data_IF_337575582177
#
_entry.id   IF_337575582177
#
_cell.length_a   1.000
_cell.length_b   1.000
_cell.length_c   1.000
_cell.angle_alpha   90.00
_cell.angle_beta   90.00
_cell.angle_gamma   90.00
#
_symmetry.space_group_name_H-M   'P 1'
#
loop_
_entity.id
_entity.type
_entity.pdbx_description
1 polymer ?
#
# COMPACT_ATOMS: atom_id res chain seq x y z
N UNK A 1 7.25 8.21 7.26
CA UNK A 1 6.32 9.57 7.08
C UNK A 1 5.60 10.00 6.10
N UNK A 2 4.98 10.72 5.71
CA UNK A 2 4.23 11.67 4.66
C UNK A 2 5.61 12.03 3.55
N UNK A 3 4.94 12.56 2.45
CA UNK A 3 5.34 13.09 1.41
C UNK A 3 5.75 12.72 -0.12
N UNK A 4 6.47 12.72 -0.51
CA UNK A 4 6.26 12.18 -2.45
C UNK A 4 7.35 10.79 -2.16
N UNK A 5 6.32 9.83 -2.77
CA UNK A 5 6.98 8.51 -2.02
C UNK A 5 8.04 8.55 -3.44
N UNK A 6 7.77 8.77 -4.65
CA UNK A 6 9.20 8.31 -5.30
C UNK A 6 10.72 9.47 -5.17
N UNK A 7 10.41 10.31 -4.21
CA UNK A 7 10.93 11.19 -3.70
C UNK A 7 11.69 10.77 -2.29
N UNK A 8 10.94 9.85 -1.79
CA UNK A 8 11.30 9.09 -0.41
C UNK A 8 11.93 7.64 -0.89
N UNK A 9 11.34 6.90 -1.67
CA UNK A 9 11.78 6.36 -2.07
C UNK A 9 13.64 6.03 -2.80
N UNK A 10 13.97 6.96 -3.79
CA UNK A 10 15.42 7.74 -4.14
C UNK A 10 15.99 7.87 -2.92
N UNK A 11 15.37 8.66 -1.83
CA UNK A 11 16.81 9.30 -1.00
C UNK A 11 16.90 8.12 -0.34
N UNK A 12 16.28 6.85 -0.18
CA UNK A 12 16.40 5.66 1.09
C UNK A 12 16.97 4.82 -0.16
N UNK A 13 17.12 4.81 -1.41
CA UNK A 13 18.04 4.13 -1.78
C UNK A 13 19.45 4.83 -2.07
N UNK A 14 19.52 5.99 -2.43
CA UNK A 14 20.72 6.48 -2.70
C UNK A 14 21.48 6.65 -1.35
N UNK A 15 20.90 6.39 0.23
CA UNK A 15 21.60 6.43 0.94
C UNK A 15 21.97 4.79 1.82
N UNK A 16 21.08 3.83 1.25
CA UNK A 16 22.16 2.51 1.89
C UNK A 16 20.13 2.60 2.89
N UNK A 17 20.00 3.26 2.88
CA UNK A 17 18.71 3.16 4.13
C UNK A 17 17.50 2.58 3.99
N UNK A 18 17.37 1.99 2.41
CA UNK A 18 15.78 1.03 2.21
C UNK A 18 16.30 -0.57 2.91
N UNK A 19 17.76 -0.50 2.60
CA UNK A 19 18.25 -2.01 3.07
C UNK A 19 18.08 -2.03 4.49
N UNK A 20 18.96 -1.01 4.76
CA UNK A 20 19.46 -1.19 6.52
C UNK A 20 17.93 -1.38 7.16
N UNK A 21 17.02 -0.72 7.27
CA UNK A 21 15.63 -0.41 7.59
C UNK A 21 14.98 -1.58 7.23
N UNK A 22 15.08 -2.05 6.33
CA UNK A 22 14.27 -3.31 5.24
C UNK A 22 14.83 -4.31 6.66
N UNK A 23 16.08 -4.53 6.76
CA UNK A 23 16.81 -5.88 7.39
C UNK A 23 16.39 -5.37 8.90
N UNK A 24 16.72 -4.34 9.64
CA UNK A 24 16.22 -3.87 10.74
C UNK A 24 14.63 -4.48 11.42
N UNK A 25 13.68 -4.33 10.35
CA UNK A 25 12.32 -4.66 10.42
C UNK A 25 12.13 -6.22 10.26
N UNK A 26 12.84 -6.96 9.59
CA UNK A 26 12.93 -8.34 10.08
C UNK A 26 13.33 -8.88 11.13
N UNK A 27 14.79 -8.39 11.40
CA UNK A 27 15.64 -8.62 12.78
C UNK A 27 14.46 -7.99 13.91
N UNK A 28 13.07 -7.69 14.01
CA UNK A 28 12.69 -7.26 14.76
C UNK A 28 11.98 -6.09 15.39
N UNK A 29 12.34 -4.99 14.68
CA UNK A 29 12.57 -3.95 15.03
C UNK A 29 10.98 -3.20 14.46
N UNK A 30 10.20 -2.68 15.30
CA UNK A 30 8.95 -2.16 14.91
C UNK A 30 8.94 -1.15 13.43
N UNK A 31 8.29 -1.19 12.98
CA UNK A 31 8.17 -0.17 11.59
C UNK A 31 6.56 0.61 11.56
N UNK A 32 6.64 1.86 11.51
CA UNK A 32 5.63 2.32 11.50
C UNK A 32 5.75 3.47 10.32
N UNK A 33 4.61 3.63 9.22
CA UNK A 33 4.66 4.54 8.26
C UNK A 33 3.41 4.20 7.82
N UNK A 34 3.32 6.02 7.18
CA UNK A 34 1.79 6.36 6.83
C UNK A 34 2.20 6.95 5.59
N UNK A 35 1.08 6.90 4.55
CA UNK A 35 0.93 7.58 3.39
C UNK A 35 2.00 7.17 3.13
N UNK A 36 3.07 7.97 1.78
CA UNK A 36 4.09 7.45 1.39
C UNK A 36 5.17 6.32 2.35
N UNK A 37 5.26 6.46 3.32
CA UNK A 37 5.78 5.08 4.30
C UNK A 37 4.75 4.22 4.53
N UNK A 38 3.63 3.99 4.31
CA UNK A 38 2.88 2.90 4.13
C UNK A 38 3.58 2.24 2.34
N UNK A 39 3.78 2.82 1.48
CA UNK A 39 4.01 2.53 0.31
C UNK A 39 5.14 1.69 0.31
N UNK A 40 5.83 2.42 0.84
CA UNK A 40 7.03 1.63 1.09
C UNK A 40 7.22 0.70 2.05
N UNK A 41 6.36 0.27 2.96
CA UNK A 41 6.31 -1.16 3.46
C UNK A 41 6.33 -2.52 2.34
N UNK A 42 5.03 -1.89 1.19
CA UNK A 42 4.76 -3.11 -0.12
C UNK A 42 6.25 -3.33 -0.81
N UNK A 43 5.93 -4.06 -1.76
CA UNK A 43 7.38 -4.80 -2.44
C UNK A 43 7.45 -3.53 -3.69
N UNK A 44 6.69 -2.60 -4.11
CA UNK A 44 6.70 -1.08 -5.14
C UNK A 44 6.04 -0.06 -4.78
N UNK A 45 6.74 0.78 -5.32
CA UNK A 45 5.73 2.04 -4.69
C UNK A 45 4.88 2.61 -6.23
N UNK A 46 4.34 1.02 -6.94
CA UNK A 46 3.63 1.02 -8.04
C UNK A 46 2.26 1.95 -7.45
N UNK A 47 1.46 1.37 -6.91
CA UNK A 47 -0.03 1.80 -6.16
C UNK A 47 0.32 2.91 -5.38
N UNK A 48 2.03 3.66 -5.06
CA UNK A 48 0.86 5.59 -4.87
C UNK A 48 0.62 6.25 -5.69
N UNK A 49 -0.51 7.46 -5.10
CA UNK A 49 -1.12 8.29 -5.24
C UNK A 49 -0.09 9.53 -5.60
N UNK A 50 1.02 9.69 -5.42
CA UNK A 50 2.05 10.62 -5.71
C UNK A 50 2.70 10.57 -7.46
N UNK A 51 2.69 11.97 -7.81
CA UNK A 51 3.29 12.40 -9.31
C UNK A 51 4.78 11.94 -9.14
N UNK A 52 5.47 11.06 -9.81
CA UNK A 52 6.83 10.66 -10.42
C UNK A 52 7.77 12.13 -10.56
N UNK A 53 8.03 12.98 -9.55
CA UNK A 53 8.48 14.55 -9.51
C UNK A 53 10.10 14.05 -9.42
N UNK A 54 10.77 13.13 -9.38
CA UNK A 54 12.23 12.70 -9.39
C UNK A 54 11.79 10.91 -10.09
N UNK A 55 12.91 10.64 -9.85
CA UNK A 55 13.59 8.85 -10.65
C UNK A 55 14.19 7.99 -9.56
N UNK A 56 13.83 7.21 -9.17
CA UNK A 56 14.42 6.33 -7.91
C UNK A 56 14.86 5.74 -9.00
N UNK A 57 16.49 4.73 -8.45
CA UNK A 57 17.10 4.02 -9.29
C UNK A 57 16.23 2.28 -9.57
N UNK A 58 14.99 2.34 -8.89
CA UNK A 58 14.24 1.28 -9.44
C UNK A 58 12.96 1.70 -7.87
N UNK A 59 11.66 0.72 -8.84
CA UNK A 59 10.42 1.07 -7.95
C UNK A 59 10.41 0.31 -6.92
N UNK A 60 11.69 -0.78 -6.73
CA UNK A 60 11.32 -1.71 -5.48
C UNK A 60 11.45 -0.78 -4.04
N UNK A 61 10.43 -1.49 -2.95
CA UNK A 61 10.56 -0.96 -1.90
C UNK A 61 10.81 -1.96 -0.60
N UNK A 62 10.30 -1.42 0.37
CA UNK A 62 11.25 -2.76 1.33
C UNK A 62 10.59 -4.47 1.58
N UNK A 63 8.99 -4.58 0.96
CA UNK A 63 8.63 -5.90 0.98
C UNK A 63 8.25 -6.23 2.54
N UNK A 64 7.94 -5.13 3.02
CA UNK A 64 8.07 -5.74 4.51
C UNK A 64 6.53 -6.91 4.75
N UNK A 65 5.64 -6.44 3.64
CA UNK A 65 4.14 -7.19 3.34
C UNK A 65 4.42 -8.01 1.78
N UNK A 66 3.48 -8.87 1.83
CA UNK A 66 3.82 -9.15 0.16
C UNK A 66 2.89 -8.76 -1.03
N UNK A 67 2.00 -7.98 -0.12
CA UNK A 67 1.13 -7.15 -1.14
C UNK A 67 1.37 -5.59 -0.98
N UNK A 68 1.11 -4.62 -1.84
CA UNK A 68 0.91 -3.61 -2.40
C UNK A 68 -0.05 -2.96 -1.14
N UNK A 69 0.10 -1.38 -1.10
CA UNK A 69 -0.43 -0.65 -0.59
C UNK A 69 -0.96 0.64 -0.93
N UNK A 70 -2.10 0.82 -1.00
CA UNK A 70 -2.91 2.22 -1.47
C UNK A 70 -3.41 3.09 -0.29
N UNK A 71 -2.26 4.23 0.66
CA UNK A 71 -3.36 4.78 1.55
C UNK A 71 -3.96 5.97 0.52
N UNK A 72 -4.68 6.26 1.81
CA UNK A 72 -5.32 7.46 1.15
C UNK A 72 -7.30 7.19 0.18
N UNK A 73 -7.05 5.74 0.43
CA UNK A 73 -8.52 5.39 -0.59
C UNK A 73 -9.53 5.85 -0.08
N UNK A 74 -10.44 6.08 -0.94
CA UNK A 74 -11.51 6.76 -1.32
C UNK A 74 -12.41 6.47 -2.71
N UNK A 75 -13.57 6.32 -1.93
CA UNK A 75 -14.81 6.08 -2.98
C UNK A 75 -15.41 7.70 -3.35
N UNK A 76 -14.84 8.60 -2.87
CA UNK A 76 -15.36 9.62 -3.68
C UNK A 76 -15.52 9.97 -4.98
N UNK A 77 -16.06 10.42 -5.94
CA UNK A 77 -16.58 10.37 -7.34
C UNK A 77 -17.50 11.76 -7.22
N UNK A 78 -16.77 12.68 -7.87
CA UNK A 78 -17.75 13.89 -8.64
C UNK A 78 -17.95 13.28 -9.87
N UNK A 79 -19.24 13.52 -10.47
CA UNK A 79 -19.79 13.43 -11.20
C UNK A 79 -19.91 14.15 -12.60
N UNK A 80 -19.60 15.10 -12.12
CA UNK A 80 -18.86 16.64 -12.63
C UNK A 80 -17.47 16.42 -13.81
N UNK A 81 -16.61 15.61 -12.97
CA UNK A 81 -15.30 15.43 -13.21
C UNK A 81 -15.29 13.87 -14.38
N UNK A 82 -14.64 14.18 -15.37
CA UNK A 82 -14.23 13.37 -16.29
C UNK A 82 -13.19 12.41 -16.35
N UNK A 83 -12.71 12.60 -14.87
CA UNK A 83 -11.21 11.61 -14.76
C UNK A 83 -11.38 10.26 -13.99
N UNK A 84 -10.77 10.02 -14.11
CA UNK A 84 -10.78 7.89 -13.57
C UNK A 84 -10.69 8.30 -11.98
N UNK A 85 -11.01 7.18 -11.59
CA UNK A 85 -11.42 7.10 -10.01
C UNK A 85 -10.40 6.34 -9.24
N UNK A 86 -10.49 6.20 -8.13
CA UNK A 86 -9.46 5.31 -7.19
C UNK A 86 -9.71 3.78 -7.75
N UNK A 87 -10.37 3.71 -7.77
CA UNK A 87 -11.11 2.44 -8.40
C UNK A 87 -10.17 1.56 -10.15
N UNK A 88 -10.42 2.30 -10.82
CA UNK A 88 -10.34 2.32 -12.11
C UNK A 88 -8.87 2.11 -11.94
N UNK A 89 -7.87 2.89 -11.17
CA UNK A 89 -6.63 2.81 -11.41
C UNK A 89 -5.82 1.74 -10.57
N UNK A 90 -6.90 1.54 -9.58
CA UNK A 90 -6.22 0.16 -9.02
C UNK A 90 -6.46 -1.26 -9.74
N UNK A 91 -7.71 -1.02 -10.55
CA UNK A 91 -8.26 -2.29 -11.50
C UNK A 91 -6.80 -2.15 -12.46
N UNK A 92 -6.74 -1.23 -13.35
CA UNK A 92 -5.79 -0.95 -14.53
C UNK A 92 -4.42 -1.86 -13.95
N UNK A 93 -4.03 -1.47 -12.63
CA UNK A 93 -2.62 -1.68 -12.00
C UNK A 93 -2.98 -3.53 -12.12
N UNK A 94 -4.23 -3.45 -11.34
CA UNK A 94 -4.37 -5.05 -11.16
C UNK A 94 -4.11 -6.06 -12.65
N UNK A 95 -5.15 -5.56 -13.46
CA UNK A 95 -4.84 -6.14 -15.02
C UNK A 95 -3.68 -6.60 -15.59
N UNK A 96 -2.76 -5.67 -15.54
CA UNK A 96 -1.12 -5.30 -16.39
C UNK A 96 -0.37 -6.17 -14.72
N UNK A 97 -0.52 -6.15 -13.22
CA UNK A 97 0.27 -6.83 -12.69
C UNK A 97 -0.80 -7.94 -12.38
N UNK A 98 -1.53 -8.93 -12.38
CA UNK A 98 -2.35 -10.13 -12.01
C UNK A 98 -1.91 -10.88 -11.37
N UNK A 99 -0.53 -10.95 -10.54
CA UNK A 99 -0.42 -12.05 -9.21
C UNK A 99 0.03 -11.10 -8.13
N UNK A 100 -0.40 -9.23 -8.54
CA UNK A 100 -0.30 -8.54 -7.20
C UNK A 100 -1.57 -8.57 -6.66
N UNK A 101 -1.75 -8.30 -5.17
CA UNK A 101 -2.87 -8.09 -4.05
C UNK A 101 -2.59 -6.32 -3.93
N UNK A 102 -3.54 -5.82 -3.83
CA UNK A 102 -3.77 -4.45 -3.55
C UNK A 102 -4.69 -4.41 -2.14
N UNK A 103 -4.06 -3.78 -0.91
CA UNK A 103 -4.85 -3.02 0.22
C UNK A 103 -4.99 -1.53 0.21
N UNK A 104 -6.22 -1.22 -0.08
CA UNK A 104 -6.49 -0.11 0.01
C UNK A 104 -7.36 0.74 1.39
N UNK A 105 -6.12 0.94 1.77
CA UNK A 105 -6.45 1.60 2.87
C UNK A 105 -7.29 3.01 3.25
N UNK A 106 -8.17 3.23 4.05
CA UNK A 106 -9.32 4.52 4.33
C UNK A 106 -8.24 5.48 5.63
N UNK A 107 -8.68 6.84 5.72
CA UNK A 107 -8.14 7.47 6.05
C UNK A 107 -8.81 7.38 7.96
N UNK A 108 -7.74 7.44 8.74
CA UNK A 108 -7.66 6.70 10.32
C UNK A 108 -8.33 5.27 10.34
N UNK A 109 -7.76 4.65 9.48
CA UNK A 109 -7.22 3.48 9.56
C UNK A 109 -5.63 3.14 9.48
N UNK A 110 -5.77 1.95 10.02
CA UNK A 110 -3.87 1.09 9.77
C UNK A 110 -3.92 -0.63 9.59
N UNK A 111 -3.35 -0.91 9.08
CA UNK A 111 -2.82 -2.12 9.01
C UNK A 111 -1.76 -2.78 9.84
N UNK A 112 -2.20 -3.59 11.11
CA UNK A 112 -1.21 -3.89 12.36
C UNK A 112 -1.19 -4.99 11.86
N UNK A 113 0.22 -5.70 11.48
CA UNK A 113 1.02 -7.19 10.94
C UNK A 113 1.80 -7.34 12.59
N UNK A 114 1.27 -8.58 13.51
CA UNK A 114 1.92 -8.49 14.75
C UNK A 114 1.72 -10.31 14.87
N UNK A 115 2.57 -10.73 15.32
CA UNK A 115 3.10 -12.43 15.50
C UNK A 115 2.44 -13.26 14.48
N UNK A 116 2.49 -12.38 13.23
CA UNK A 116 2.42 -13.25 12.51
C UNK A 116 0.38 -13.05 11.78
N UNK A 117 -0.03 -12.39 12.57
CA UNK A 117 -1.51 -11.87 12.07
C UNK A 117 -1.52 -10.43 11.84
N UNK A 118 -2.19 -10.38 10.52
CA UNK A 118 -2.82 -9.01 9.93
C UNK A 118 -4.14 -8.29 10.46
N UNK A 119 -4.47 -7.60 10.49
CA UNK A 119 -5.62 -6.67 11.38
C UNK A 119 -5.87 -5.31 10.84
N UNK A 120 -7.11 -4.96 10.24
CA UNK A 120 -7.51 -3.49 10.25
C UNK A 120 -7.70 -3.18 11.39
N UNK A 121 -6.98 -1.85 11.90
CA UNK A 121 -7.47 -1.10 12.83
C UNK A 121 -7.78 0.66 12.74
N UNK A 122 -8.02 1.01 14.09
CA UNK A 122 -8.54 2.49 13.86
C UNK A 122 -9.43 2.36 14.02
N UNK A 123 -10.51 3.75 13.50
CA UNK A 123 -11.67 4.00 13.47
C UNK A 123 -12.90 3.60 12.61
N UNK A 124 -14.23 2.90 13.02
CA UNK A 124 -14.77 1.96 12.38
C UNK A 124 -14.71 2.49 10.97
N UNK A 125 -14.03 1.95 10.00
CA UNK A 125 -14.29 1.76 8.83
C UNK A 125 -13.72 0.24 7.82
N UNK A 126 -14.27 0.44 6.69
CA UNK A 126 -13.26 -0.61 5.88
C UNK A 126 -12.06 -0.47 4.80
N UNK A 127 -11.25 -1.36 4.89
CA UNK A 127 -10.59 -1.42 3.48
C UNK A 127 -11.03 -1.97 2.20
N UNK A 128 -10.62 -2.04 0.92
CA UNK A 128 -10.81 -2.57 0.01
C UNK A 128 -9.54 -3.36 -0.69
N UNK A 129 -9.70 -4.81 -1.01
CA UNK A 129 -8.73 -5.77 -1.92
C UNK A 129 -9.07 -5.77 -3.28
N UNK A 130 -8.04 -5.90 -3.93
CA UNK A 130 -7.51 -5.40 -5.44
C UNK A 130 -6.80 -6.67 -5.64
N UNK A 131 -7.76 -7.64 -6.27
CA UNK A 131 -6.92 -9.02 -6.63
C UNK A 131 -7.38 -9.32 -8.34
N UNK A 132 -6.60 -10.14 -8.90
CA UNK A 132 -7.24 -10.58 -10.43
C UNK A 132 -8.15 -11.75 -9.81
N UNK A 133 -8.94 -12.12 -10.63
CA UNK A 133 -10.12 -12.66 -10.41
C UNK A 133 -11.53 -12.62 -9.43
N UNK A 134 -11.03 -11.44 -8.90
CA UNK A 134 -12.24 -10.62 -8.07
C UNK A 134 -13.31 -10.42 -9.09
N UNK A 135 -14.30 -11.15 -9.09
CA UNK A 135 -15.42 -10.39 -10.01
C UNK A 135 -15.41 -8.67 -9.45
N UNK A 136 -15.67 -8.55 -7.98
CA UNK A 136 -15.70 -7.62 -7.36
C UNK A 136 -14.74 -7.28 -6.53
N UNK A 137 -14.54 -6.36 -5.75
CA UNK A 137 -13.98 -5.66 -4.77
C UNK A 137 -14.29 -6.36 -3.93
N UNK A 138 -13.29 -6.67 -3.19
CA UNK A 138 -14.39 -7.00 -1.38
C UNK A 138 -13.72 -6.33 -0.40
N UNK A 139 -14.33 -5.69 0.44
CA UNK A 139 -14.59 -5.01 1.69
C UNK A 139 -14.45 -5.62 2.99
N UNK A 140 -13.50 -4.71 3.51
CA UNK A 140 -12.88 -6.03 4.84
C UNK A 140 -13.04 -4.86 6.00
N UNK A 141 -13.55 -5.26 7.29
CA UNK A 141 -13.68 -4.65 8.50
C UNK A 141 -12.64 -4.45 9.52
N UNK A 142 -13.14 -3.86 10.59
CA UNK A 142 -11.75 -4.28 11.45
C UNK A 142 -11.74 -5.70 12.26
N UNK A 143 -13.18 -5.90 12.20
CA UNK A 143 -13.48 -7.26 12.67
C UNK A 143 -13.00 -8.66 11.61
N UNK A 144 -12.74 -8.07 10.83
CA UNK A 144 -12.39 -9.56 9.31
C UNK A 144 -10.50 -9.94 9.65
N UNK A 145 -10.24 -11.71 9.40
CA UNK A 145 -9.37 -11.59 9.17
C UNK A 145 -8.39 -11.63 8.07
N UNK A 146 -7.86 -10.90 8.01
CA UNK A 146 -6.84 -10.45 7.22
C UNK A 146 -5.33 -11.68 6.81
N UNK A 147 -5.01 -12.78 7.13
CA UNK A 147 -4.17 -13.19 7.27
C UNK A 147 -4.07 -13.80 5.89
N UNK A 148 -5.17 -13.73 4.88
CA UNK A 148 -4.51 -13.97 3.46
C UNK A 148 -4.20 -13.48 2.46
N UNK A 149 -4.18 -12.22 3.37
CA UNK A 149 -3.06 -11.24 2.45
C UNK A 149 -1.51 -11.48 2.63
N UNK A 150 -0.84 -12.58 3.72
CA UNK A 150 0.27 -12.82 3.67
C UNK A 150 0.81 -14.15 3.20
N UNK A 151 -0.11 -14.44 2.39
CA UNK A 151 0.20 -15.72 1.58
C UNK A 151 0.39 -15.48 0.33
#
# INVERSE_FOLDING_TARGET
>A
GGGNTFHLVRELQRTGLLQAIRQRAFDGMPYMGWSAGSNVAGPTLCTTNDMPIVMPASFECMGLVPFQINPHYTDFFDPKHGGETRDDRLKEYIMVNPRATVAAIREATALLLQDGHLSLIGKPNKMKVFKTRMENTQEYALTDNLDFLLK
#
